data_IF_438600701680
#
_entry.id   IF_438600701680
#
_cell.length_a   1.000
_cell.length_b   1.000
_cell.length_c   1.000
_cell.angle_alpha   90.00
_cell.angle_beta   90.00
_cell.angle_gamma   90.00
#
_symmetry.space_group_name_H-M   'P 1'
#
loop_
_entity.id
_entity.type
_entity.pdbx_description
1 polymer ?
#
# COMPACT_ATOMS: atom_id res chain seq x y z
N UNK A 1 36.28 -16.56 -7.51
CA UNK A 1 36.67 -15.25 -6.66
C UNK A 1 37.63 -15.82 -5.73
N UNK A 2 38.41 -14.54 -5.57
CA UNK A 2 39.01 -13.96 -4.59
C UNK A 2 38.13 -14.01 -3.36
N UNK A 3 39.03 -14.28 -2.07
CA UNK A 3 38.50 -14.39 -0.14
C UNK A 3 38.51 -12.76 -0.33
N UNK A 4 37.42 -11.86 0.53
CA UNK A 4 37.67 -10.56 0.64
C UNK A 4 37.53 -10.61 2.30
N UNK A 5 38.55 -9.83 2.74
CA UNK A 5 39.36 -9.74 4.04
C UNK A 5 39.65 -8.28 4.61
N UNK A 6 37.89 -8.02 4.96
CA UNK A 6 38.26 -6.78 5.61
C UNK A 6 39.14 -6.12 6.21
N UNK A 7 40.03 -6.81 6.73
CA UNK A 7 40.92 -6.39 7.94
C UNK A 7 41.95 -5.85 7.36
N UNK A 8 42.41 -6.51 6.18
CA UNK A 8 43.29 -5.64 5.10
C UNK A 8 43.12 -4.52 4.32
N UNK A 9 41.54 -4.03 5.03
CA UNK A 9 41.39 -2.50 3.50
C UNK A 9 42.35 -1.41 4.31
N UNK A 10 43.29 -0.56 3.79
CA UNK A 10 43.56 0.52 4.60
C UNK A 10 42.74 1.50 5.28
N UNK A 11 43.71 2.45 5.90
CA UNK A 11 42.34 4.00 6.83
C UNK A 11 41.51 4.10 5.61
N UNK A 12 41.86 4.46 4.58
CA UNK A 12 41.38 5.49 4.14
C UNK A 12 40.04 4.29 3.07
N UNK A 13 40.37 3.62 2.72
CA UNK A 13 39.25 2.43 2.47
C UNK A 13 38.19 2.32 3.24
N UNK A 14 38.58 1.89 4.51
CA UNK A 14 37.96 1.61 5.81
C UNK A 14 36.73 2.93 5.61
N UNK A 15 37.48 4.40 5.71
CA UNK A 15 36.56 5.54 5.94
C UNK A 15 36.21 5.52 4.60
N UNK A 16 36.24 5.57 3.26
CA UNK A 16 35.76 5.45 2.49
C UNK A 16 34.84 4.69 2.15
N UNK A 17 34.59 3.44 2.47
CA UNK A 17 33.18 3.01 2.60
C UNK A 17 32.10 3.42 3.86
N UNK A 18 32.44 3.35 4.68
CA UNK A 18 31.65 3.97 5.65
C UNK A 18 30.71 5.40 5.38
N UNK A 19 31.70 6.13 4.90
CA UNK A 19 31.43 7.71 4.40
C UNK A 19 30.32 7.14 3.26
N UNK A 20 30.45 6.25 2.16
CA UNK A 20 29.54 5.37 1.06
C UNK A 20 28.31 5.25 1.53
N UNK A 21 27.95 4.64 2.68
CA UNK A 21 27.15 3.95 3.17
C UNK A 21 26.23 5.08 4.14
N UNK A 22 27.04 6.32 4.62
CA UNK A 22 26.77 7.51 5.20
C UNK A 22 25.82 8.15 4.28
N UNK A 23 26.28 8.44 2.55
CA UNK A 23 26.14 9.18 1.94
C UNK A 23 24.60 8.46 0.99
N UNK A 24 24.54 7.34 1.44
CA UNK A 24 23.46 6.53 0.53
C UNK A 24 22.29 6.57 1.61
N UNK A 25 22.41 6.40 3.04
CA UNK A 25 21.34 6.42 3.44
C UNK A 25 21.10 7.98 3.75
N UNK A 26 21.43 9.25 3.32
CA UNK A 26 21.15 10.63 3.27
C UNK A 26 20.04 10.22 1.62
N UNK A 27 20.52 9.55 0.60
CA UNK A 27 20.10 9.67 -0.76
C UNK A 27 19.02 8.97 -0.67
N UNK A 28 18.39 8.14 0.29
CA UNK A 28 17.43 7.01 0.98
C UNK A 28 16.57 7.99 1.32
N UNK A 29 16.94 9.35 2.63
CA UNK A 29 15.86 9.82 3.20
C UNK A 29 15.69 10.66 1.91
N UNK A 30 15.93 10.97 0.88
CA UNK A 30 15.36 12.01 -0.18
C UNK A 30 14.55 11.01 -1.31
N UNK A 31 14.81 10.10 -1.36
CA UNK A 31 13.97 8.78 -1.98
C UNK A 31 12.85 8.58 -0.88
N UNK A 32 12.76 8.71 0.60
CA UNK A 32 11.67 8.02 1.15
C UNK A 32 10.15 9.47 1.30
N UNK A 33 11.42 10.58 1.23
CA UNK A 33 10.02 12.02 1.43
C UNK A 33 9.05 11.58 -0.26
N UNK A 34 9.66 11.07 -1.12
CA UNK A 34 9.08 11.19 -3.06
C UNK A 34 8.21 10.23 -2.74
N UNK A 35 8.32 9.04 -1.55
CA UNK A 35 7.45 8.22 -1.04
C UNK A 35 6.09 8.17 -0.56
N UNK A 36 6.60 9.34 0.26
CA UNK A 36 5.70 9.88 1.15
C UNK A 36 4.66 11.08 0.67
N UNK A 37 5.19 11.92 -0.27
CA UNK A 37 4.79 12.69 -1.23
C UNK A 37 4.00 12.11 -2.43
N UNK A 38 3.95 10.80 -2.37
CA UNK A 38 3.44 9.73 -3.51
C UNK A 38 3.70 10.13 -4.63
N UNK A 39 5.02 11.14 -5.10
CA UNK A 39 5.54 10.92 -6.28
C UNK A 39 5.98 9.46 -7.16
N UNK A 40 6.72 8.13 -6.15
CA UNK A 40 7.14 7.40 -6.07
C UNK A 40 6.44 6.47 -5.17
N UNK A 41 5.84 5.05 -5.76
CA UNK A 41 5.71 4.24 -5.39
C UNK A 41 6.31 2.23 -5.94
N UNK A 42 5.74 1.77 -5.14
CA UNK A 42 6.49 0.60 -5.21
C UNK A 42 6.78 -0.33 -6.59
N UNK A 43 5.87 0.43 -7.21
CA UNK A 43 5.86 -0.16 -9.09
C UNK A 43 7.02 0.57 -9.79
N UNK A 44 7.66 1.67 -8.85
CA UNK A 44 8.96 2.61 -9.83
C UNK A 44 9.94 2.00 -9.31
N UNK A 45 10.40 1.15 -8.06
CA UNK A 45 11.47 0.80 -7.32
C UNK A 45 11.71 -0.81 -7.72
N UNK A 46 10.55 -1.35 -7.98
CA UNK A 46 10.85 -2.92 -8.08
C UNK A 46 10.77 -2.64 -9.56
N UNK A 47 11.42 -4.15 -9.96
CA UNK A 47 11.52 -4.77 -11.91
C UNK A 47 12.76 -5.55 -11.79
N UNK A 48 12.45 -5.56 -13.35
CA UNK A 48 13.95 -6.68 -13.56
C UNK A 48 15.47 -5.32 -13.92
N UNK A 49 16.22 -6.16 -13.81
CA UNK A 49 17.52 -5.50 -14.38
C UNK A 49 17.44 -4.61 -15.48
N UNK A 50 16.99 -4.71 -16.58
CA UNK A 50 16.66 -3.77 -17.55
C UNK A 50 16.21 -3.18 -17.56
N UNK A 51 14.50 -3.00 -16.48
CA UNK A 51 13.56 -1.96 -16.35
C UNK A 51 14.48 -0.87 -15.19
N UNK A 52 15.25 -1.80 -14.40
CA UNK A 52 15.71 -0.18 -13.22
C UNK A 52 16.84 0.15 -13.82
N UNK A 53 17.62 -0.47 -14.44
CA UNK A 53 18.61 0.39 -15.49
C UNK A 53 20.03 0.89 -14.48
N UNK A 54 19.69 0.14 -13.73
CA UNK A 54 21.62 -0.05 -12.73
C UNK A 54 20.78 1.27 -11.99
N UNK A 55 19.85 1.56 -11.25
CA UNK A 55 19.51 2.68 -10.15
C UNK A 55 19.45 1.80 -8.93
N UNK A 56 20.57 1.99 -7.98
CA UNK A 56 21.19 1.26 -7.23
C UNK A 56 20.08 2.30 -6.21
N UNK A 57 20.14 3.40 -6.30
CA UNK A 57 19.43 4.32 -4.99
C UNK A 57 17.78 3.05 -4.82
N UNK A 58 17.26 3.17 -5.98
CA UNK A 58 15.88 2.60 -6.55
C UNK A 58 15.34 0.95 -5.65
N UNK A 59 17.06 0.45 -5.98
CA UNK A 59 17.35 -1.56 -5.52
C UNK A 59 17.05 -1.24 -3.93
N UNK A 60 18.03 0.31 -3.16
CA UNK A 60 18.29 0.02 -1.86
C UNK A 60 16.68 0.59 -1.43
N UNK A 61 15.62 1.61 -2.17
CA UNK A 61 14.72 2.18 -1.26
C UNK A 61 13.66 0.54 -1.39
N UNK A 62 13.74 -0.16 -2.35
CA UNK A 62 12.89 -1.37 -2.45
C UNK A 62 13.45 -2.23 -1.46
N UNK A 63 14.64 -2.26 -1.28
CA UNK A 63 15.15 -3.11 -0.47
C UNK A 63 14.58 -2.97 1.38
N UNK A 64 14.77 -1.54 2.02
CA UNK A 64 14.44 -0.90 3.05
C UNK A 64 13.27 -0.99 3.33
N UNK A 65 12.18 -0.20 1.98
CA UNK A 65 10.80 -0.46 2.49
C UNK A 65 9.85 -1.26 2.21
N UNK A 66 10.70 -2.58 1.71
CA UNK A 66 9.61 -3.96 1.50
C UNK A 66 10.38 -4.95 0.36
N UNK A 67 11.30 -5.74 0.84
CA UNK A 67 12.21 -6.54 0.06
C UNK A 67 11.07 -7.52 -0.23
N UNK A 68 11.53 -8.20 -1.55
CA UNK A 68 10.58 -9.56 -2.38
C UNK A 68 9.55 -8.42 -3.01
N UNK A 69 9.28 -7.15 -2.87
CA UNK A 69 8.53 -6.68 -3.70
C UNK A 69 8.01 -6.59 -5.74
N UNK A 70 6.66 -6.99 -5.98
CA UNK A 70 6.62 -6.98 -6.99
C UNK A 70 6.62 -6.19 -7.98
N UNK A 71 7.52 -6.43 -9.65
CA UNK A 71 6.92 -5.44 -10.47
C UNK A 71 5.71 -4.78 -10.42
N UNK A 72 5.03 -3.43 -10.64
CA UNK A 72 3.90 -2.98 -11.61
C UNK A 72 3.26 -4.20 -11.70
N UNK A 73 3.33 -4.28 -12.92
CA UNK A 73 3.25 -5.39 -14.00
C UNK A 73 2.13 -6.70 -13.40
N UNK A 74 3.09 -7.33 -12.12
CA UNK A 74 2.57 -8.03 -11.48
C UNK A 74 1.75 -7.87 -10.15
N UNK A 75 1.98 -6.68 -9.65
CA UNK A 75 0.67 -6.16 -8.19
C UNK A 75 1.01 -4.52 -8.38
N UNK A 76 -0.16 -3.69 -8.18
CA UNK A 76 -0.28 -2.65 -7.83
C UNK A 76 -0.74 -2.12 -6.14
N UNK A 77 -0.03 -1.44 -5.18
CA UNK A 77 -0.41 -1.50 -4.03
C UNK A 77 -1.43 -0.07 -3.23
N UNK A 78 -2.36 0.26 -4.08
CA UNK A 78 -2.43 1.80 -3.36
C UNK A 78 -2.79 1.74 -1.96
N UNK A 79 -1.82 2.30 -1.09
CA UNK A 79 -1.88 2.76 -0.19
C UNK A 79 -2.78 3.56 0.74
N UNK A 80 -3.43 3.51 2.01
CA UNK A 80 -4.74 4.82 2.91
C UNK A 80 -3.65 4.64 3.91
N UNK A 81 -2.97 5.69 3.92
CA UNK A 81 -2.43 6.17 5.47
C UNK A 81 -3.54 7.93 6.01
N UNK A 82 -3.96 7.98 5.02
CA UNK A 82 -4.77 8.93 5.29
C UNK A 82 -6.21 9.16 4.35
N UNK A 83 -7.21 10.09 4.73
CA UNK A 83 -8.56 10.18 4.03
C UNK A 83 -8.80 11.22 2.65
N UNK A 84 -9.42 11.55 2.47
CA UNK A 84 -9.76 12.54 1.56
C UNK A 84 -9.23 14.25 1.51
N UNK A 85 -9.45 14.57 3.10
CA UNK A 85 -9.00 15.33 3.88
C UNK A 85 -7.63 15.57 4.15
N UNK A 86 -6.70 14.46 3.89
CA UNK A 86 -5.42 14.31 4.39
C UNK A 86 -5.41 14.28 6.12
N UNK A 87 -6.25 13.51 6.46
CA UNK A 87 -6.05 13.06 7.78
C UNK A 87 -5.35 11.90 7.77
N UNK A 88 -5.04 11.82 8.92
CA UNK A 88 -4.20 9.97 9.51
C UNK A 88 -6.00 9.25 9.93
N UNK A 89 -5.51 8.18 9.34
CA UNK A 89 -7.09 7.55 9.67
C UNK A 89 -6.62 6.81 10.86
N UNK A 90 -7.64 7.05 11.55
CA UNK A 90 -8.36 6.16 12.98
C UNK A 90 -9.54 6.18 13.49
N UNK A 91 -9.95 4.87 14.00
CA UNK A 91 -10.86 4.35 13.96
C UNK A 91 -12.27 4.66 15.01
N UNK A 92 -11.69 5.64 15.41
CA UNK A 92 -12.71 6.40 16.05
C UNK A 92 -13.82 7.21 15.52
N UNK A 93 -13.46 6.92 14.24
CA UNK A 93 -13.88 7.87 13.11
C UNK A 93 -14.54 6.43 12.35
N UNK A 94 -15.44 6.90 11.38
CA UNK A 94 -16.09 6.02 10.23
C UNK A 94 -15.40 6.75 8.98
N UNK A 95 -15.19 5.97 7.96
CA UNK A 95 -15.11 6.34 6.52
C UNK A 95 -15.76 5.47 5.34
N UNK A 96 -15.54 5.70 4.26
CA UNK A 96 -16.39 4.93 3.27
C UNK A 96 -15.02 4.96 1.86
N UNK A 97 -15.69 3.94 1.56
CA UNK A 97 -14.82 3.80 0.09
C UNK A 97 -15.35 3.33 -1.28
N UNK A 98 -15.88 4.34 -2.06
CA UNK A 98 -16.94 3.54 -3.04
C UNK A 98 -16.06 3.80 -4.29
N UNK A 99 -16.33 2.91 -5.21
CA UNK A 99 -16.23 2.64 -6.51
C UNK A 99 -17.16 2.94 -7.06
N UNK A 100 -17.41 4.05 -8.00
CA UNK A 100 -18.26 4.44 -8.89
C UNK A 100 -18.82 3.04 -9.62
N UNK A 101 -20.19 2.99 -10.23
CA UNK A 101 -20.05 2.12 -11.70
C UNK A 101 -18.96 1.45 -12.72
N UNK A 102 -19.00 0.37 -13.07
CA UNK A 102 -17.80 0.58 -13.73
C UNK A 102 -16.46 0.69 -13.10
N UNK A 103 -16.15 1.29 -11.79
CA UNK A 103 -15.00 1.88 -11.49
C UNK A 103 -14.41 1.01 -10.42
N UNK A 104 -14.80 -0.25 -11.00
CA UNK A 104 -13.73 -1.51 -9.73
C UNK A 104 -12.18 -1.66 -9.84
N UNK A 105 -11.52 -2.04 -9.37
CA UNK A 105 -10.19 -2.20 -9.76
C UNK A 105 -9.85 -2.77 -10.22
N UNK A 106 -9.07 -2.50 -12.08
CA UNK A 106 -9.50 -3.23 -13.52
C UNK A 106 -8.06 -3.88 -13.15
N UNK A 107 -8.49 -5.28 -12.67
CA UNK A 107 -7.31 -6.53 -12.75
C UNK A 107 -7.64 -7.62 -13.65
N UNK A 108 -6.86 -8.47 -13.91
CA UNK A 108 -6.86 -10.17 -14.58
C UNK A 108 -7.52 -10.82 -13.59
N UNK A 109 -6.68 -10.86 -12.49
CA UNK A 109 -6.92 -11.93 -11.23
C UNK A 109 -8.13 -11.37 -10.31
N UNK A 110 -7.57 -10.67 -9.66
CA UNK A 110 -8.47 -10.57 -8.43
C UNK A 110 -7.84 -8.72 -7.47
N UNK A 111 -8.72 -8.33 -6.55
CA UNK A 111 -8.24 -7.12 -5.85
C UNK A 111 -8.96 -7.53 -4.61
N UNK A 112 -7.51 -6.80 -3.40
CA UNK A 112 -8.46 -6.91 -2.30
C UNK A 112 -7.63 -5.87 -1.52
N UNK A 113 -8.92 -4.89 -0.23
CA UNK A 113 -8.38 -4.35 0.69
C UNK A 113 -7.98 -4.66 2.15
N UNK A 114 -6.98 -4.66 2.21
CA UNK A 114 -6.59 -4.81 3.41
C UNK A 114 -6.48 -4.32 5.03
N UNK A 115 -6.83 -4.23 6.09
CA UNK A 115 -7.01 -3.82 7.16
C UNK A 115 -5.20 -4.36 7.75
N UNK A 116 -4.84 -2.52 8.84
CA UNK A 116 -3.67 -3.15 9.59
C UNK A 116 -4.09 -2.12 10.67
N UNK A 117 -3.72 -2.47 12.06
CA UNK A 117 -3.45 -1.23 12.90
C UNK A 117 -2.44 -0.75 12.67
N UNK A 118 -1.48 0.53 13.48
CA UNK A 118 -0.67 1.03 13.45
C UNK A 118 -0.54 1.28 14.61
N UNK A 119 0.80 1.82 15.06
CA UNK A 119 2.02 1.37 13.92
C UNK A 119 2.65 -0.05 13.71
N UNK A 120 2.41 -1.04 14.39
CA UNK A 120 2.47 -2.45 14.21
C UNK A 120 2.27 -2.91 12.88
N UNK A 121 1.34 -2.39 12.31
CA UNK A 121 1.00 -3.45 10.96
C UNK A 121 0.43 -4.55 11.00
N UNK A 122 -0.12 -5.27 12.48
CA UNK A 122 -0.69 -5.95 12.05
C UNK A 122 -2.54 -6.16 11.87
N UNK A 123 -2.79 -7.63 11.45
CA UNK A 123 -4.20 -7.64 11.15
C UNK A 123 -4.84 -7.64 12.77
N UNK A 124 -6.18 -6.86 12.72
CA UNK A 124 -7.19 -6.24 13.30
C UNK A 124 -8.14 -7.43 13.67
N UNK A 125 -7.71 -8.40 14.96
CA UNK A 125 -8.71 -9.06 15.55
C UNK A 125 -10.22 -8.59 15.33
N UNK A 126 -11.45 -9.02 15.18
CA UNK A 126 -12.48 -8.17 14.79
C UNK A 126 -13.38 -9.93 14.92
N UNK A 127 -15.36 -9.45 15.70
CA UNK A 127 -15.81 -10.42 15.52
C UNK A 127 -16.34 -10.96 14.24
N UNK A 128 -16.15 -11.21 13.16
CA UNK A 128 -16.77 -11.54 11.68
C UNK A 128 -15.00 -12.19 11.29
N UNK A 129 -14.32 -11.47 11.81
CA UNK A 129 -12.68 -12.60 11.45
C UNK A 129 -12.40 -12.25 10.03
N UNK A 130 -13.11 -11.48 9.96
CA UNK A 130 -12.61 -10.40 8.14
C UNK A 130 -11.85 -8.99 8.48
N UNK A 131 -10.57 -9.51 7.77
CA UNK A 131 -9.02 -8.84 7.83
C UNK A 131 -8.92 -8.29 6.61
N UNK A 132 -10.09 -8.56 5.27
CA UNK A 132 -9.89 -7.95 4.03
C UNK A 132 -11.00 -7.70 3.77
N UNK A 133 -11.06 -6.77 2.23
CA UNK A 133 -12.75 -7.56 1.20
C UNK A 133 -12.01 -7.63 -0.02
N UNK A 134 -12.15 -8.30 -0.95
CA UNK A 134 -11.44 -8.50 -2.23
C UNK A 134 -12.80 -8.98 -3.43
N UNK A 135 -12.45 -8.79 -4.21
CA UNK A 135 -12.99 -9.49 -5.34
C UNK A 135 -13.87 -10.63 -5.84
N UNK A 136 -13.42 -11.58 -5.16
CA UNK A 136 -14.31 -13.08 -5.13
C UNK A 136 -15.40 -12.66 -3.84
N UNK A 137 -15.60 -12.19 -3.24
CA UNK A 137 -16.34 -11.98 -2.22
C UNK A 137 -17.73 -10.55 -2.78
N UNK A 138 -17.59 -9.91 -4.38
CA UNK A 138 -18.32 -9.67 -4.57
C UNK A 138 -19.72 -10.14 -4.82
N UNK A 139 -20.02 -11.30 -5.04
CA UNK A 139 -21.45 -11.81 -5.31
C UNK A 139 -22.55 -11.70 -3.59
N UNK A 140 -21.38 -11.77 -2.50
CA UNK A 140 -21.51 -11.15 -1.22
C UNK A 140 -22.09 -9.72 -1.07
N UNK A 141 -21.59 -9.18 -1.39
CA UNK A 141 -21.75 -7.33 -1.02
C UNK A 141 -22.89 -6.96 -1.51
N UNK A 142 -23.38 -6.01 -0.99
CA UNK A 142 -24.50 -5.08 -1.42
C UNK A 142 -24.25 -3.79 -2.17
N UNK A 143 -24.48 -4.12 -3.21
CA UNK A 143 -25.35 -2.69 -4.45
C UNK A 143 -25.19 -1.80 -4.00
N UNK A 144 -24.66 -0.35 -4.45
CA UNK A 144 -25.24 0.73 -4.40
C UNK A 144 -26.50 1.27 -5.31
N UNK A 145 -27.56 1.62 -4.93
CA UNK A 145 -28.89 1.96 -6.07
C UNK A 145 -28.37 2.41 -7.37
N UNK A 146 -27.22 2.53 -7.41
CA UNK A 146 -26.92 3.10 -9.16
C UNK A 146 -25.86 2.30 -9.81
N UNK A 147 -25.57 1.19 -8.81
CA UNK A 147 -24.66 -0.28 -9.35
C UNK A 147 -23.65 -0.29 -9.11
N UNK A 148 -22.94 1.30 -7.77
CA UNK A 148 -21.96 1.11 -7.41
C UNK A 148 -21.65 0.40 -6.30
N UNK A 149 -20.33 0.17 -5.34
CA UNK A 149 -20.19 -0.62 -4.42
C UNK A 149 -19.60 0.76 -3.77
N UNK A 150 -19.82 0.56 -2.10
CA UNK A 150 -19.75 1.17 -1.30
C UNK A 150 -18.93 0.48 -0.20
N UNK A 151 -17.68 0.44 0.28
CA UNK A 151 -17.01 -0.18 1.43
C UNK A 151 -17.29 0.61 2.66
N UNK A 152 -17.67 0.35 3.90
CA UNK A 152 -17.88 0.51 4.80
C UNK A 152 -16.13 0.15 5.98
N UNK A 153 -15.86 1.21 6.83
CA UNK A 153 -14.44 0.98 7.29
C UNK A 153 -14.60 1.95 8.74
N UNK A 154 -15.04 1.16 9.73
CA UNK A 154 -15.17 1.52 11.04
C UNK A 154 -15.16 0.84 12.26
N UNK A 155 -14.91 1.21 13.61
CA UNK A 155 -14.98 0.28 14.60
C UNK A 155 -15.53 -0.78 14.82
N UNK A 156 -17.12 0.08 14.98
CA UNK A 156 -18.28 -1.00 15.68
C UNK A 156 -19.05 -0.72 14.48
N UNK A 157 -19.89 -2.13 14.78
CA UNK A 157 -20.83 -2.37 13.78
C UNK A 157 -21.78 -1.45 13.24
N UNK A 158 -21.36 -1.45 11.49
CA UNK A 158 -22.74 -0.50 10.95
C UNK A 158 -24.14 -0.77 11.17
N UNK A 159 -24.85 -1.98 11.83
CA UNK A 159 -25.59 -2.66 11.99
C UNK A 159 -25.85 -3.94 10.80
N UNK A 160 -26.48 -5.16 11.31
CA UNK A 160 -26.82 -6.37 10.51
C UNK A 160 -27.25 -6.38 9.00
N UNK A 161 -27.62 -5.12 8.27
CA UNK A 161 -28.00 -4.78 7.63
C UNK A 161 -26.24 -4.52 6.44
N UNK A 162 -25.84 -4.04 7.18
CA UNK A 162 -24.11 -3.30 6.55
C UNK A 162 -23.27 -3.72 6.78
N UNK A 163 -23.53 -4.84 7.20
CA UNK A 163 -22.26 -6.16 7.55
C UNK A 163 -21.38 -6.51 6.39
N UNK A 164 -22.62 -6.87 5.74
CA UNK A 164 -22.07 -7.54 4.33
C UNK A 164 -20.55 -6.45 3.29
N UNK A 165 -21.06 -5.34 3.73
CA UNK A 165 -19.91 -4.15 3.17
C UNK A 165 -18.79 -3.61 4.14
N UNK A 166 -18.60 -4.55 5.33
CA UNK A 166 -18.10 -3.31 6.69
C UNK A 166 -16.68 -4.20 6.71
N UNK A 167 -15.78 -3.14 6.20
CA UNK A 167 -14.36 -4.06 6.71
C UNK A 167 -14.32 -3.19 8.37
N UNK A 168 -13.68 -4.47 9.30
CA UNK A 168 -13.85 -3.94 10.62
C UNK A 168 -12.33 -3.40 11.20
N UNK A 169 -12.19 -1.63 11.48
CA UNK A 169 -11.09 -1.06 11.74
C UNK A 169 -10.74 -1.13 13.35
N UNK A 170 -9.72 -0.71 13.86
CA UNK A 170 -9.21 -0.54 15.35
C UNK A 170 -9.84 0.24 15.55
N UNK A 171 -9.75 0.56 17.09
CA UNK A 171 -10.30 1.50 18.05
C UNK A 171 -9.38 2.74 17.68
N UNK A 172 -8.27 2.61 17.03
CA UNK A 172 -6.77 3.73 16.93
C UNK A 172 -6.61 3.71 15.69
N UNK A 173 -5.35 4.30 14.97
CA UNK A 173 -4.61 4.24 14.44
C UNK A 173 -4.73 3.48 13.28
N UNK A 174 -4.98 3.84 12.15
CA UNK A 174 -4.91 2.09 11.01
C UNK A 174 -4.47 3.02 9.68
N UNK A 175 -4.42 1.67 9.14
CA UNK A 175 -4.00 1.74 7.59
C UNK A 175 -4.72 0.78 6.36
N UNK A 176 -5.04 1.25 5.42
CA UNK A 176 -5.28 0.19 4.78
C UNK A 176 -4.48 0.16 3.44
N UNK A 177 -4.26 -1.75 2.80
CA UNK A 177 -3.17 -1.44 1.66
C UNK A 177 -4.59 -2.08 0.47
N UNK A 178 -4.66 -1.37 -0.35
CA UNK A 178 -5.16 -2.05 -1.53
C UNK A 178 -4.22 -2.77 -2.08
N UNK A 179 -4.76 -3.68 -3.00
CA UNK A 179 -3.56 -4.56 -3.89
C UNK A 179 -4.22 -5.25 -4.78
N UNK A 180 -3.90 -4.74 -5.85
CA UNK A 180 -4.12 -5.02 -7.66
C UNK A 180 -3.30 -6.34 -8.08
N UNK A 181 -3.82 -7.56 -8.10
CA UNK A 181 -3.27 -8.75 -8.92
C UNK A 181 -3.40 -8.83 -10.09
N UNK A 182 -2.23 -8.88 -11.66
CA UNK A 182 -2.00 -8.83 -12.62
C UNK A 182 -2.81 -7.38 -13.10
N UNK A 183 -2.75 -6.42 -12.36
CA UNK A 183 -3.66 -4.86 -13.01
C UNK A 183 -3.04 -5.02 -14.70
N UNK A 184 -4.66 -4.52 -14.97
CA UNK A 184 -4.82 -4.17 -16.44
C UNK A 184 -3.95 -2.84 -16.85
N UNK A 185 -4.07 -2.62 -18.00
CA UNK A 185 -2.95 -1.25 -17.88
C UNK A 185 -3.35 0.00 -17.81
N UNK A 186 -4.76 0.07 -17.72
CA UNK A 186 -5.35 1.20 -17.21
C UNK A 186 -5.43 1.54 -16.03
N UNK A 187 -5.15 0.64 -14.64
CA UNK A 187 -4.00 0.65 -13.66
C UNK A 187 -2.73 1.15 -13.72
N UNK A 188 -2.33 0.28 -14.52
CA UNK A 188 -0.54 0.15 -14.46
C UNK A 188 -0.03 1.83 -14.76
N UNK A 189 -0.72 2.39 -16.24
CA UNK A 189 -0.79 3.42 -16.72
C UNK A 189 -0.78 5.17 -15.99
N UNK A 190 -1.94 4.31 -14.73
CA UNK A 190 -2.76 5.44 -14.02
C UNK A 190 -3.47 6.27 -14.46
N UNK A 191 -4.49 5.66 -15.26
CA UNK A 191 -5.77 5.69 -16.09
C UNK A 191 -6.93 5.88 -14.82
N UNK A 192 -6.47 4.97 -14.45
CA UNK A 192 -7.32 4.62 -13.46
C UNK A 192 -6.80 4.53 -11.50
N UNK A 193 -7.57 5.33 -10.86
CA UNK A 193 -7.13 5.95 -9.68
C UNK A 193 -7.90 5.49 -8.68
N UNK A 194 -7.31 4.94 -7.32
CA UNK A 194 -8.34 4.27 -6.18
C UNK A 194 -8.88 5.12 -5.44
N UNK A 195 -10.23 5.06 -5.43
CA UNK A 195 -10.58 5.94 -4.80
C UNK A 195 -10.38 6.96 -3.36
N UNK A 196 -10.66 7.68 -2.82
CA UNK A 196 -10.03 8.29 -1.60
C UNK A 196 -10.92 7.61 -0.50
N UNK A 197 -10.12 7.34 0.45
CA UNK A 197 -11.08 6.95 1.77
C UNK A 197 -11.47 8.49 2.37
N UNK A 198 -13.20 8.25 2.43
CA UNK A 198 -13.56 10.03 2.86
C UNK A 198 -14.37 9.16 4.21
N UNK A 199 -14.21 10.54 5.29
CA UNK A 199 -14.59 10.11 6.45
C UNK A 199 -16.22 10.97 6.64
N UNK A 200 -16.97 9.91 7.03
CA UNK A 200 -18.47 10.22 7.51
C UNK A 200 -18.60 11.10 8.07
N UNK A 201 -19.17 12.85 7.62
CA UNK A 201 -19.13 13.47 8.91
C UNK A 201 -21.07 13.38 9.43
N UNK A 202 -20.85 13.10 10.81
CA UNK A 202 -22.67 12.71 11.09
C UNK A 202 -23.13 14.19 11.30
#
# INVERSE_FOLDING_TARGET
GKTFDASKLSPEMKTAIEQGMADAWVAFAGLKKQFEEGKLNSGDVFGTRAYLKGNYLYRMGAAVLGIYGNSKQEALYPAYYVDAAKQKLDGTNRYTLRFAPGQSPPVNAFWSLTMYDEPQSLLVANPLNRYLINSPMLPQLNRDADGGLTLIVQNESPGKDKEANWLPAPKGPFSMIMRLYWPKEEAVEGKWTAPPARQVKE
#
